data_IF_004946295045
#
_entry.id   IF_004946295045
#
_cell.length_a   1.000
_cell.length_b   1.000
_cell.length_c   1.000
_cell.angle_alpha   90.00
_cell.angle_beta   90.00
_cell.angle_gamma   90.00
#
_symmetry.space_group_name_H-M   'P 1'
#
loop_
_entity.id
_entity.type
_entity.pdbx_description
1 polymer ?
#
# COMPACT_ATOMS: atom_id res chain seq x y z
N UNK A 1 37.00 73.75 -0.50
CA UNK A 1 36.97 72.39 -1.37
C UNK A 1 37.93 71.80 -0.81
N UNK A 2 36.65 70.19 -1.50
CA UNK A 2 37.16 69.29 -0.81
C UNK A 2 36.73 68.69 0.64
N UNK A 3 35.47 67.92 1.01
CA UNK A 3 34.70 66.50 0.74
C UNK A 3 35.22 65.71 1.96
N UNK A 4 34.25 65.41 2.86
CA UNK A 4 34.65 64.15 3.47
C UNK A 4 33.16 63.72 4.05
N UNK A 5 33.02 63.29 2.84
CA UNK A 5 31.26 62.08 3.36
C UNK A 5 31.50 61.28 3.90
N UNK A 6 30.80 61.29 5.32
CA UNK A 6 30.91 60.13 6.14
C UNK A 6 29.88 59.10 5.21
N UNK A 7 30.31 57.76 4.81
CA UNK A 7 29.15 56.97 4.52
C UNK A 7 29.01 55.87 5.68
N UNK A 8 27.72 55.72 5.95
CA UNK A 8 27.76 55.23 7.24
C UNK A 8 26.82 53.78 6.07
N UNK A 9 27.36 52.57 5.94
CA UNK A 9 27.14 51.58 5.76
C UNK A 9 25.95 50.74 6.81
N UNK A 10 24.72 50.99 6.40
CA UNK A 10 23.96 50.09 7.30
C UNK A 10 23.22 48.88 6.16
N UNK A 11 24.36 47.67 6.44
CA UNK A 11 24.21 46.75 6.24
C UNK A 11 23.03 45.55 7.11
N UNK A 12 21.49 46.02 6.19
CA UNK A 12 20.80 45.17 6.91
C UNK A 12 20.63 43.57 6.87
N UNK A 13 21.31 42.72 7.53
CA UNK A 13 21.22 40.95 7.45
C UNK A 13 19.73 40.90 7.55
N UNK A 14 18.74 40.84 6.46
CA UNK A 14 17.88 39.81 6.70
C UNK A 14 18.50 38.36 6.81
N UNK A 15 18.53 37.92 8.08
CA UNK A 15 17.94 36.64 8.71
C UNK A 15 16.55 35.78 8.18
N UNK A 16 16.49 35.37 6.46
CA UNK A 16 15.51 34.29 6.53
C UNK A 16 15.59 32.90 7.39
N UNK A 17 15.17 32.89 8.15
CA UNK A 17 14.88 31.54 8.89
C UNK A 17 14.12 30.58 8.13
N UNK A 18 14.51 29.67 7.29
CA UNK A 18 14.28 28.52 6.50
C UNK A 18 13.67 27.92 7.49
N UNK A 19 11.71 28.48 7.67
CA UNK A 19 10.66 27.11 8.05
C UNK A 19 11.18 26.25 7.62
N UNK A 20 11.55 24.75 7.59
CA UNK A 20 11.74 23.75 7.30
C UNK A 20 10.56 23.40 8.17
N UNK A 21 9.13 23.56 7.71
CA UNK A 21 7.83 22.68 7.44
C UNK A 21 7.84 21.35 7.29
N UNK A 22 8.41 20.70 8.47
CA UNK A 22 8.62 18.98 8.52
C UNK A 22 7.44 18.59 8.27
N UNK A 23 6.49 17.79 6.86
CA UNK A 23 5.65 17.46 6.37
C UNK A 23 4.99 16.64 7.60
N UNK A 24 3.93 17.11 8.77
CA UNK A 24 3.51 16.36 9.67
C UNK A 24 2.66 15.45 9.03
N UNK A 25 2.60 14.32 8.72
CA UNK A 25 1.64 13.42 8.35
C UNK A 25 0.53 13.06 9.19
N UNK A 26 0.57 13.09 10.28
CA UNK A 26 -0.10 12.70 11.41
C UNK A 26 -1.10 13.67 11.13
N UNK A 27 -1.01 14.89 11.15
CA UNK A 27 -1.98 15.72 11.42
C UNK A 27 -3.31 15.55 9.87
N UNK A 28 -3.32 14.62 9.17
CA UNK A 28 -4.21 14.28 8.46
C UNK A 28 -4.75 12.86 8.53
N UNK A 29 -3.67 12.10 9.42
CA UNK A 29 -4.26 11.13 9.54
C UNK A 29 -5.47 10.80 10.18
N UNK A 30 -6.15 9.59 9.51
CA UNK A 30 -7.78 9.22 9.96
C UNK A 30 -7.56 8.12 10.66
N UNK A 31 -7.53 7.98 12.18
CA UNK A 31 -7.46 7.08 13.22
C UNK A 31 -8.66 5.81 12.82
N UNK A 32 -9.73 6.31 12.49
CA UNK A 32 -11.03 5.31 11.69
C UNK A 32 -10.73 4.12 10.73
N UNK A 33 -9.89 4.67 9.76
CA UNK A 33 -9.29 4.11 8.59
C UNK A 33 -7.78 3.59 8.75
N UNK A 34 -7.08 3.27 10.12
CA UNK A 34 -5.77 3.48 10.25
C UNK A 34 -5.84 1.88 11.22
N UNK A 35 -4.75 0.99 10.98
CA UNK A 35 -4.06 0.23 11.57
C UNK A 35 -2.84 0.65 12.12
N UNK A 36 -2.35 0.97 13.78
CA UNK A 36 -1.35 1.04 13.95
C UNK A 36 -0.90 0.43 14.91
N UNK A 37 0.20 0.24 15.15
CA UNK A 37 1.12 -1.00 16.51
C UNK A 37 0.88 0.13 17.74
N UNK A 38 0.86 -0.30 18.84
CA UNK A 38 0.11 -1.87 18.92
C UNK A 38 -1.15 -2.60 18.43
N UNK A 39 -1.56 -3.62 17.63
CA UNK A 39 -2.53 -3.95 17.36
C UNK A 39 -3.68 -4.08 18.23
N UNK A 40 -3.46 -4.17 19.10
CA UNK A 40 -4.94 -4.29 20.47
C UNK A 40 -6.29 -3.50 20.10
N UNK A 41 -6.92 -4.32 20.44
CA UNK A 41 -8.21 -3.75 21.11
C UNK A 41 -8.54 -3.30 22.09
N UNK A 42 -9.29 -2.86 22.71
CA UNK A 42 -9.74 -3.17 24.44
C UNK A 42 -10.45 -4.30 24.20
N UNK A 43 -9.34 -5.48 24.33
CA UNK A 43 -10.16 -7.21 24.60
C UNK A 43 -9.54 -7.71 23.15
N UNK A 44 -10.68 -8.24 22.17
CA UNK A 44 -10.75 -9.40 21.48
C UNK A 44 -11.02 -8.43 20.15
N UNK A 45 -11.08 -7.75 20.17
CA UNK A 45 -11.92 -6.44 18.75
C UNK A 45 -10.92 -5.74 18.68
N UNK A 46 -10.46 -5.16 17.14
CA UNK A 46 -9.82 -4.50 16.16
C UNK A 46 -11.12 -3.08 16.41
N UNK A 47 -10.90 -2.55 17.17
CA UNK A 47 -11.41 -0.87 16.43
C UNK A 47 -12.01 -0.44 14.94
N UNK A 48 -12.82 -0.81 14.52
CA UNK A 48 -13.10 -0.28 12.79
C UNK A 48 -12.49 -1.47 12.34
N UNK A 49 -12.19 -2.44 12.29
CA UNK A 49 -11.35 -3.35 11.60
C UNK A 49 -12.29 -4.94 11.97
N UNK A 50 -12.31 -5.40 10.75
CA UNK A 50 -13.29 -6.64 11.01
C UNK A 50 -12.51 -7.95 10.38
N UNK A 51 -11.59 -8.72 10.73
CA UNK A 51 -10.81 -9.83 9.93
C UNK A 51 -11.31 -11.18 9.62
N UNK A 52 -11.19 -11.83 9.24
CA UNK A 52 -11.73 -12.89 9.09
C UNK A 52 -10.32 -14.15 8.01
N UNK A 53 -10.96 -15.37 7.91
CA UNK A 53 -9.93 -16.15 7.58
C UNK A 53 -9.28 -16.97 8.40
N UNK A 54 -7.52 -17.28 7.62
CA UNK A 54 -6.49 -17.76 8.50
C UNK A 54 -5.51 -15.83 8.98
N UNK A 55 -6.35 -14.77 9.21
CA UNK A 55 -6.09 -13.70 9.83
C UNK A 55 -5.55 -13.81 11.43
N UNK A 56 -4.38 -13.98 11.67
CA UNK A 56 -3.70 -13.53 12.95
C UNK A 56 -3.44 -12.05 13.67
N UNK A 57 -3.91 -11.47 14.35
CA UNK A 57 -3.23 -10.04 15.10
C UNK A 57 -2.81 -10.04 16.23
N UNK A 58 -1.47 -9.88 16.22
CA UNK A 58 -0.21 -9.82 17.12
C UNK A 58 -0.19 -8.28 17.88
N UNK A 59 0.41 -7.77 18.53
CA UNK A 59 0.78 -6.66 19.08
C UNK A 59 1.65 -5.96 18.16
N UNK A 60 2.74 -6.87 17.18
CA UNK A 60 3.91 -6.36 16.50
C UNK A 60 3.15 -6.29 15.19
N UNK A 61 2.11 -7.22 14.81
CA UNK A 61 1.86 -7.71 13.31
C UNK A 61 0.45 -7.99 13.18
N UNK A 62 -0.08 -7.66 12.13
CA UNK A 62 -0.89 -8.67 11.39
C UNK A 62 -0.60 -9.56 10.21
N UNK A 63 -0.87 -10.95 10.46
CA UNK A 63 -0.76 -12.08 9.01
C UNK A 63 -1.89 -12.41 8.92
N UNK A 64 -1.86 -11.93 7.37
CA UNK A 64 -3.09 -12.51 6.80
C UNK A 64 -3.28 -14.32 6.38
N UNK A 65 -1.75 -14.83 5.83
CA UNK A 65 -1.69 -15.96 5.61
C UNK A 65 -0.16 -16.10 6.53
N UNK A 66 -0.48 -17.51 7.06
CA UNK A 66 0.71 -18.17 6.92
C UNK A 66 1.27 -19.13 5.99
N UNK A 67 3.07 -19.95 5.75
CA UNK A 67 3.47 -20.06 4.93
C UNK A 67 2.65 -21.31 5.37
N UNK A 68 2.04 -21.75 4.64
CA UNK A 68 1.37 -22.81 4.76
C UNK A 68 0.15 -22.65 3.19
N UNK A 69 -0.40 -24.10 3.03
CA UNK A 69 -0.76 -24.11 1.27
C UNK A 69 -2.62 -23.86 1.45
N UNK A 70 -3.16 -23.14 0.74
CA UNK A 70 -4.81 -23.03 0.59
C UNK A 70 -5.23 -21.60 1.61
N UNK A 71 -4.20 -21.13 2.17
CA UNK A 71 -4.80 -20.39 3.55
C UNK A 71 -5.31 -18.85 2.46
N UNK A 72 -6.57 -18.06 3.19
CA UNK A 72 -6.96 -17.32 2.75
C UNK A 72 -7.30 -16.28 4.13
N UNK A 73 -7.22 -15.07 4.06
CA UNK A 73 -7.20 -14.29 5.34
C UNK A 73 -7.82 -12.54 4.67
N UNK A 74 -8.15 -12.49 5.51
CA UNK A 74 -8.72 -10.35 5.15
C UNK A 74 -8.58 -9.85 6.68
N UNK A 75 -8.73 -8.69 6.62
CA UNK A 75 -8.58 -7.59 7.33
C UNK A 75 -9.47 -6.33 6.58
N UNK A 76 -10.12 -5.84 7.28
CA UNK A 76 -11.33 -4.93 6.17
C UNK A 76 -11.98 -3.73 7.35
N UNK A 77 -12.11 -2.75 6.84
CA UNK A 77 -12.05 -1.45 7.49
C UNK A 77 -13.37 -1.16 7.65
N UNK A 78 -14.41 -1.24 8.68
CA UNK A 78 -16.04 -1.65 8.80
C UNK A 78 -16.26 0.25 8.60
N UNK A 79 -15.57 1.35 8.62
CA UNK A 79 -15.84 2.60 8.59
C UNK A 79 -15.96 2.94 6.73
N UNK A 80 -16.86 3.36 6.30
CA UNK A 80 -16.71 3.70 4.32
C UNK A 80 -15.65 5.43 4.61
N UNK A 81 -14.61 5.08 3.40
CA UNK A 81 -13.87 6.40 3.24
C UNK A 81 -14.61 7.28 3.19
N UNK A 82 -14.84 9.12 2.96
CA UNK A 82 -15.88 9.47 2.28
C UNK A 82 -15.04 10.92 1.95
N UNK A 83 -13.96 10.84 2.02
CA UNK A 83 -12.96 11.74 1.40
C UNK A 83 -12.47 11.14 -0.28
N UNK A 84 -12.75 12.40 -1.03
CA UNK A 84 -12.57 12.66 -2.12
C UNK A 84 -10.78 12.42 -2.55
N UNK A 85 -10.12 12.96 -1.99
CA UNK A 85 -8.91 12.67 -1.78
C UNK A 85 -8.34 11.36 -0.82
N UNK A 86 -7.11 11.15 -0.98
CA UNK A 86 -7.00 10.01 -0.05
C UNK A 86 -5.25 9.37 -0.35
N UNK A 87 -4.50 9.32 0.75
CA UNK A 87 -3.72 8.31 0.39
C UNK A 87 -3.57 7.06 1.50
N UNK A 88 -2.84 5.88 1.77
CA UNK A 88 -3.05 4.64 2.13
C UNK A 88 -1.50 4.57 1.97
N UNK A 89 -0.37 4.56 2.75
CA UNK A 89 0.54 3.94 3.62
C UNK A 89 0.50 2.94 4.20
N UNK A 90 1.18 1.61 3.98
CA UNK A 90 1.21 0.47 3.76
C UNK A 90 2.70 -0.50 4.61
N UNK A 91 3.17 -0.10 5.82
CA UNK A 91 3.89 -1.18 5.84
C UNK A 91 3.46 -2.71 5.99
N UNK A 92 4.20 -3.89 4.66
CA UNK A 92 4.29 -4.68 4.72
C UNK A 92 5.48 -5.88 4.69
N UNK A 93 5.17 -7.28 4.88
CA UNK A 93 6.39 -8.19 4.56
C UNK A 93 5.46 -9.24 4.31
N UNK A 94 6.30 -9.55 3.03
CA UNK A 94 6.02 -11.14 2.55
C UNK A 94 6.97 -12.29 2.07
N UNK A 95 7.25 -12.86 3.00
CA UNK A 95 8.35 -13.76 3.19
C UNK A 95 7.76 -15.31 3.27
N UNK A 96 8.80 -16.30 3.39
CA UNK A 96 8.67 -17.78 3.56
C UNK A 96 9.59 -18.68 2.84
N UNK A 97 9.67 -19.90 3.06
CA UNK A 97 10.83 -21.03 3.07
C UNK A 97 10.67 -21.44 1.71
N UNK A 98 9.86 -20.86 0.71
CA UNK A 98 9.63 -21.74 -0.62
C UNK A 98 10.92 -20.90 -1.65
N UNK A 99 11.55 -22.45 -1.77
CA UNK A 99 12.53 -22.17 -2.73
C UNK A 99 12.29 -21.40 -4.51
N UNK A 100 13.23 -20.65 -4.82
CA UNK A 100 13.54 -19.87 -6.18
C UNK A 100 11.56 -19.40 -6.77
N UNK A 101 11.14 -20.53 -7.02
CA UNK A 101 9.69 -20.29 -7.61
C UNK A 101 8.46 -21.23 -6.89
N UNK A 102 8.66 -21.58 -6.27
CA UNK A 102 7.73 -22.87 -5.29
C UNK A 102 6.81 -21.81 -4.14
N UNK A 103 6.06 -20.54 -4.74
CA UNK A 103 5.35 -19.66 -3.30
C UNK A 103 4.23 -18.88 -3.89
N UNK A 104 3.37 -18.41 -3.34
CA UNK A 104 2.23 -18.08 -3.86
C UNK A 104 0.98 -18.08 -2.45
N UNK A 105 -0.12 -16.52 -3.14
CA UNK A 105 0.16 -15.88 -4.45
C UNK A 105 0.29 -14.99 -4.45
N UNK A 106 0.18 -14.12 -3.43
CA UNK A 106 0.19 -12.57 -3.03
C UNK A 106 -0.55 -11.88 -2.01
N UNK A 107 -0.47 -10.45 -1.85
CA UNK A 107 -1.19 -9.86 -1.53
C UNK A 107 -2.49 -8.66 -2.01
N UNK A 108 -3.57 -8.27 -1.81
CA UNK A 108 -4.32 -7.24 -2.56
C UNK A 108 -4.59 -6.04 -1.21
N UNK A 109 -4.20 -5.03 -1.76
CA UNK A 109 -5.42 -4.15 -1.21
C UNK A 109 -6.55 -3.21 -1.98
N UNK A 110 -7.50 -3.19 -1.14
CA UNK A 110 -8.76 -3.29 -1.87
C UNK A 110 -9.44 -1.48 -1.35
N UNK A 111 -9.75 -0.88 -2.67
CA UNK A 111 -10.92 0.10 -1.52
C UNK A 111 -11.94 -0.39 -2.82
N UNK A 112 -13.04 -0.84 -2.08
CA UNK A 112 -14.07 -1.45 -2.95
C UNK A 112 -15.32 -0.80 -2.01
N UNK A 113 -16.53 -1.25 -2.62
CA UNK A 113 -17.87 -1.26 -2.78
C UNK A 113 -18.32 -2.18 -1.54
N UNK A 114 -18.29 -3.69 -1.61
CA UNK A 114 -18.69 -4.69 -0.73
C UNK A 114 -17.43 -5.28 0.41
N UNK A 115 -17.35 -4.66 1.24
CA UNK A 115 -16.49 -5.76 1.81
C UNK A 115 -16.51 -7.27 2.80
N UNK A 116 -15.70 -7.58 3.23
CA UNK A 116 -16.04 -9.23 3.62
C UNK A 116 -16.78 -10.16 3.02
N UNK A 117 -16.47 -10.28 1.78
CA UNK A 117 -16.78 -11.53 0.86
C UNK A 117 -15.37 -11.89 0.33
N UNK A 118 -15.53 -12.85 1.11
CA UNK A 118 -14.46 -14.21 0.48
C UNK A 118 -14.32 -14.74 -1.04
N UNK A 119 -13.05 -15.13 -1.61
CA UNK A 119 -13.38 -15.39 -2.52
C UNK A 119 -12.12 -15.77 -3.13
N UNK A 120 -11.69 -16.28 -4.44
CA UNK A 120 -10.43 -16.52 -5.10
C UNK A 120 -9.45 -15.13 -5.38
N UNK A 121 -9.90 -14.14 -5.39
CA UNK A 121 -9.10 -12.61 -5.97
C UNK A 121 -7.99 -12.77 -4.89
N UNK A 122 -7.01 -13.40 -4.44
CA UNK A 122 -5.87 -13.08 -3.31
C UNK A 122 -6.60 -12.80 -1.95
N UNK A 123 -7.74 -13.78 -1.88
CA UNK A 123 -8.82 -13.95 -0.48
C UNK A 123 -10.16 -13.26 -0.86
N UNK A 124 -9.97 -12.41 -1.71
CA UNK A 124 -12.10 -11.11 -1.49
C UNK A 124 -12.52 -12.09 -2.94
N UNK A 125 -13.58 -11.52 -3.04
CA UNK A 125 -14.44 -11.81 -4.01
C UNK A 125 -14.00 -11.68 -4.95
N UNK A 126 -14.18 -12.64 -6.26
CA UNK A 126 -14.21 -11.71 -7.74
C UNK A 126 -15.38 -10.98 -8.02
N UNK A 127 -15.16 -10.27 -9.50
CA UNK A 127 -16.80 -9.58 -9.48
C UNK A 127 -16.62 -8.03 -8.70
N UNK A 128 -15.77 -7.99 -8.32
CA UNK A 128 -15.91 -6.39 -7.70
C UNK A 128 -16.05 -5.43 -7.96
N UNK A 129 -16.64 -4.11 -7.09
CA UNK A 129 -17.06 -3.04 -7.49
C UNK A 129 -15.80 -1.72 -7.17
N UNK A 130 -14.49 -1.19 -7.97
CA UNK A 130 -13.89 -0.47 -6.92
C UNK A 130 -12.78 -0.81 -7.69
N UNK A 131 -11.69 -0.32 -6.47
CA UNK A 131 -10.11 -0.13 -6.82
C UNK A 131 -9.36 -1.73 -6.02
N UNK A 132 -8.57 -2.31 -6.77
CA UNK A 132 -7.50 -3.40 -6.70
C UNK A 132 -6.31 -3.08 -6.94
N UNK A 133 -5.25 -3.22 -5.68
CA UNK A 133 -3.90 -2.88 -6.05
C UNK A 133 -3.03 -4.24 -5.40
N UNK A 134 -2.63 -5.06 -6.68
CA UNK A 134 -1.72 -6.77 -6.45
C UNK A 134 -1.12 -6.60 -6.73
N UNK A 135 0.01 -7.15 -5.24
CA UNK A 135 1.28 -7.28 -5.40
C UNK A 135 1.32 -9.08 -5.77
N UNK A 136 1.05 -9.80 -6.64
CA UNK A 136 1.57 -10.90 -7.46
C UNK A 136 3.13 -11.29 -7.22
N UNK A 137 3.24 -12.58 -6.58
CA UNK A 137 4.25 -12.92 -6.16
C UNK A 137 5.03 -14.44 -7.07
N UNK A 138 3.58 -15.27 -7.29
CA UNK A 138 3.96 -15.84 -8.37
C UNK A 138 3.12 -15.67 -9.70
N UNK A 139 4.53 -16.18 -10.94
CA UNK A 139 3.72 -16.37 -12.26
C UNK A 139 2.97 -17.44 -12.68
N UNK A 140 1.57 -17.21 -13.02
CA UNK A 140 0.83 -18.20 -13.13
C UNK A 140 1.82 -18.38 -15.24
N UNK A 141 2.43 -19.50 -15.38
CA UNK A 141 2.73 -19.42 -16.30
C UNK A 141 2.00 -20.31 -17.88
N UNK A 142 0.49 -19.47 -18.09
CA UNK A 142 -0.61 -19.98 -19.03
C UNK A 142 -0.69 -18.73 -19.55
N UNK A 143 -0.01 -18.32 -19.99
CA UNK A 143 -0.36 -16.58 -20.80
C UNK A 143 1.04 -16.17 -21.26
N UNK A 144 0.44 -15.15 -22.47
CA UNK A 144 2.01 -14.11 -22.34
C UNK A 144 1.67 -13.18 -21.55
N UNK A 145 2.39 -13.03 -20.72
CA UNK A 145 3.22 -11.93 -19.81
C UNK A 145 4.40 -11.51 -19.65
N UNK A 146 4.55 -10.06 -20.51
CA UNK A 146 6.02 -9.64 -20.11
C UNK A 146 6.59 -9.34 -19.12
N UNK A 147 6.27 -9.65 -17.66
CA UNK A 147 6.66 -8.99 -16.89
C UNK A 147 7.38 -10.19 -16.07
N UNK A 148 8.17 -9.64 -15.07
CA UNK A 148 9.28 -10.95 -13.68
C UNK A 148 7.93 -10.42 -12.61
N UNK A 149 7.73 -11.71 -12.09
CA UNK A 149 7.39 -11.26 -10.85
C UNK A 149 8.35 -11.38 -9.72
N UNK A 150 8.04 -10.69 -8.68
CA UNK A 150 6.89 -10.00 -7.92
C UNK A 150 6.28 -9.07 -8.82
N UNK A 151 5.12 -8.90 -8.99
CA UNK A 151 4.42 -7.52 -9.94
C UNK A 151 3.61 -6.98 -9.27
N UNK A 152 3.36 -5.42 -8.89
CA UNK A 152 2.51 -4.88 -8.94
C UNK A 152 1.74 -4.14 -9.67
N UNK A 153 0.24 -4.44 -9.61
CA UNK A 153 -0.65 -4.42 -10.77
C UNK A 153 -2.13 -3.24 -10.51
N UNK A 154 -2.52 -2.49 -10.88
CA UNK A 154 -3.98 -1.70 -10.38
C UNK A 154 -4.53 -2.49 -11.18
N UNK A 155 -5.91 -2.47 -10.72
CA UNK A 155 -7.60 -2.91 -11.97
C UNK A 155 -8.46 -2.34 -10.81
N UNK A 156 -9.33 -1.11 -11.74
CA UNK A 156 -10.59 -1.02 -11.14
C UNK A 156 -11.53 -2.22 -12.10
N UNK A 157 -12.69 -1.95 -11.46
CA UNK A 157 -13.90 -2.95 -11.85
C UNK A 157 -14.87 -2.30 -11.19
N UNK A 158 -16.16 -2.40 -12.38
CA UNK A 158 -17.57 -1.66 -12.08
C UNK A 158 -18.35 -2.92 -10.97
N UNK A 159 -17.99 -4.59 -11.02
CA UNK A 159 -18.41 -5.04 -11.12
C UNK A 159 -19.16 -6.33 -11.88
N UNK A 160 -18.53 -6.17 -12.94
CA UNK A 160 -18.75 -6.93 -14.43
C UNK A 160 -17.58 -7.92 -14.76
N UNK A 161 -16.37 -7.66 -14.87
CA UNK A 161 -15.21 -8.17 -14.88
C UNK A 161 -14.61 -9.62 -14.26
N UNK A 162 -14.09 -10.04 -14.80
CA UNK A 162 -13.66 -11.41 -13.94
C UNK A 162 -12.10 -11.39 -13.82
N UNK A 163 -11.51 -11.76 -12.66
CA UNK A 163 -10.14 -11.53 -12.71
C UNK A 163 -9.11 -12.92 -12.91
N UNK A 164 -8.97 -13.00 -14.22
CA UNK A 164 -8.49 -14.14 -14.75
C UNK A 164 -7.09 -14.10 -13.88
N UNK A 165 -6.74 -14.86 -12.50
CA UNK A 165 -6.18 -15.62 -11.94
C UNK A 165 -5.02 -16.67 -12.78
N UNK A 166 -5.40 -17.32 -13.81
CA UNK A 166 -4.43 -17.72 -14.70
C UNK A 166 -3.45 -17.36 -15.80
N UNK A 167 -4.02 -16.06 -15.85
CA UNK A 167 -3.03 -14.50 -16.50
C UNK A 167 -2.74 -13.64 -15.66
N UNK A 168 -2.66 -13.52 -14.27
CA UNK A 168 -2.10 -12.60 -13.82
C UNK A 168 -2.37 -11.65 -13.58
N UNK A 169 -3.96 -11.44 -14.30
CA UNK A 169 -5.07 -10.03 -14.34
C UNK A 169 -4.44 -9.46 -15.62
N UNK A 170 -3.43 -9.97 -16.02
CA UNK A 170 -3.21 -9.15 -17.14
C UNK A 170 -3.62 -7.98 -18.40
N UNK A 171 -5.30 -8.65 -18.94
CA UNK A 171 -6.08 -8.63 -19.65
C UNK A 171 -6.83 -7.48 -19.08
N UNK A 172 -6.57 -6.92 -17.65
CA UNK A 172 -7.60 -6.04 -16.83
C UNK A 172 -7.02 -4.95 -16.07
N UNK A 173 -5.68 -5.26 -16.10
CA UNK A 173 -4.46 -4.18 -15.82
C UNK A 173 -4.65 -2.91 -16.13
N UNK A 174 -4.72 -1.57 -14.98
CA UNK A 174 -4.66 -0.43 -15.50
C UNK A 174 -3.15 0.00 -15.89
N UNK A 175 -2.54 -0.49 -14.78
CA UNK A 175 -1.20 0.00 -14.73
C UNK A 175 -0.37 -0.83 -13.96
N UNK A 176 1.08 -1.00 -14.35
CA UNK A 176 1.92 -2.07 -13.15
C UNK A 176 3.24 -2.06 -12.85
N UNK A 177 4.29 -2.34 -12.34
CA UNK A 177 5.56 -2.55 -12.20
C UNK A 177 6.20 -3.78 -11.64
N UNK A 178 7.29 -3.90 -11.94
CA UNK A 178 8.39 -5.23 -11.06
C UNK A 178 9.12 -5.00 -9.64
N UNK A 179 8.37 -5.44 -8.66
CA UNK A 179 8.87 -5.28 -7.29
C UNK A 179 9.19 -6.67 -6.66
N UNK A 180 10.55 -6.44 -6.31
CA UNK A 180 11.13 -7.32 -5.59
C UNK A 180 10.88 -7.17 -3.80
N UNK A 181 9.49 -7.51 -3.88
CA UNK A 181 9.58 -7.17 -2.08
C UNK A 181 9.57 -8.44 -1.42
N UNK A 182 9.57 -9.70 -2.19
CA UNK A 182 9.60 -10.59 -1.01
C UNK A 182 10.84 -11.15 -0.07
N UNK A 183 10.89 -11.28 0.71
CA UNK A 183 12.34 -12.59 1.73
C UNK A 183 13.36 -10.92 2.05
N UNK A 184 12.97 -10.04 2.27
CA UNK A 184 14.07 -8.58 2.19
C UNK A 184 13.86 -8.89 4.25
N UNK A 185 15.16 -8.63 4.32
CA UNK A 185 15.59 -8.42 5.61
C UNK A 185 15.45 -7.18 6.49
N UNK A 186 14.34 -6.44 5.99
CA UNK A 186 13.93 -4.94 6.16
C UNK A 186 12.27 -4.72 6.14
N UNK A 187 11.91 -3.97 6.46
CA UNK A 187 10.62 -3.55 6.01
C UNK A 187 9.96 -2.69 4.53
N UNK A 188 9.23 -3.35 4.04
CA UNK A 188 8.73 -2.65 2.84
C UNK A 188 7.75 -1.64 2.85
N UNK A 189 7.08 -0.78 2.20
CA UNK A 189 6.26 0.06 2.00
C UNK A 189 5.87 0.24 1.15
N UNK A 190 4.51 0.55 0.68
CA UNK A 190 3.43 0.83 -0.39
C UNK A 190 2.83 2.41 -0.05
N UNK A 191 2.63 3.15 -1.71
CA UNK A 191 1.98 4.34 -0.99
C UNK A 191 0.92 4.13 -2.00
N UNK A 192 -0.45 4.45 -2.21
CA UNK A 192 -1.43 4.49 -2.78
C UNK A 192 -1.84 6.04 -2.67
N UNK A 193 -2.10 6.48 -3.34
CA UNK A 193 -2.87 7.81 -3.50
C UNK A 193 -3.62 8.09 -4.63
N UNK A 194 -4.77 8.77 -4.08
CA UNK A 194 -5.56 9.37 -5.39
C UNK A 194 -5.98 10.61 -4.83
N UNK A 195 -5.55 11.32 -5.90
CA UNK A 195 -5.72 12.54 -6.02
C UNK A 195 -6.29 13.59 -7.16
N UNK A 196 -7.08 14.32 -7.20
CA UNK A 196 -7.08 15.10 -8.41
C UNK A 196 -6.97 14.02 -9.96
N UNK A 197 -8.04 13.22 -9.90
CA UNK A 197 -8.45 12.27 -10.37
C UNK A 197 -6.94 10.86 -10.88
N UNK A 198 -5.90 11.43 -10.30
CA UNK A 198 -4.86 10.56 -11.02
C UNK A 198 -4.42 9.58 -9.23
N UNK A 199 -4.13 8.13 -10.05
CA UNK A 199 -3.87 6.96 -8.96
C UNK A 199 -2.84 7.47 -8.93
N UNK A 200 -1.73 7.22 -8.02
CA UNK A 200 -0.06 6.82 -7.65
C UNK A 200 -0.04 6.17 -7.16
N UNK A 201 0.79 4.89 -7.26
CA UNK A 201 1.55 3.83 -6.46
C UNK A 201 2.19 4.27 -6.77
N UNK A 202 3.15 4.30 -5.18
CA UNK A 202 4.67 4.25 -5.00
C UNK A 202 5.09 3.22 -3.85
N UNK A 203 6.57 2.84 -4.15
CA UNK A 203 7.08 2.08 -2.73
C UNK A 203 8.34 2.43 -2.66
N UNK A 204 8.74 1.57 -1.25
CA UNK A 204 10.05 1.49 -0.66
C UNK A 204 10.41 0.82 -0.14
N UNK A 205 10.79 -0.47 -1.43
CA UNK A 205 11.13 -1.72 -1.55
C UNK A 205 12.69 -1.69 -0.89
N UNK A 206 13.74 -0.61 -1.31
CA UNK A 206 14.92 -0.72 -1.09
C UNK A 206 15.54 0.01 -0.07
N UNK A 207 14.12 0.50 0.89
CA UNK A 207 14.49 1.13 2.77
C UNK A 207 15.25 2.23 2.55
N UNK A 208 15.12 2.89 1.42
CA UNK A 208 15.95 4.20 1.07
C UNK A 208 15.75 5.43 1.97
N UNK A 209 14.19 5.03 2.40
CA UNK A 209 13.13 6.32 2.87
C UNK A 209 12.81 7.19 1.71
N UNK A 210 12.47 6.62 0.22
CA UNK A 210 12.34 7.80 -0.76
C UNK A 210 11.65 6.73 -1.34
N UNK A 211 10.24 7.61 -2.05
CA UNK A 211 9.05 6.86 -2.78
C UNK A 211 9.46 6.39 -4.79
N UNK A 212 9.57 5.41 -4.98
CA UNK A 212 10.03 5.20 -6.27
C UNK A 212 8.06 5.02 -6.75
N UNK A 213 7.63 5.92 -7.97
CA UNK A 213 6.86 5.34 -8.36
C UNK A 213 6.57 4.72 -9.60
#
# INVERSE_FOLDING_TARGET
>A
MLFITYLKYFISFYIIEIVHGEWNTKDFMKREHSLVKPYYGTGVDLPYWQFTGSTIVTPNYVRLTPDLQSKRGTIWNSVPISSRKWEMQIQFKVHGKGNKDLFGDGLAVWYVKDRLQDGPVFGSRDFFSGLSIILDTYSNHNGPHNHQHPYISAMINNGTVHYDHDRDGTHTQLAGCEAKFRNLNHDTHIAIRYENDVLTVSTDIENKAAWKE
#
